data_IF_331851897918
#
_entry.id   IF_331851897918
#
_cell.length_a   1.000
_cell.length_b   1.000
_cell.length_c   1.000
_cell.angle_alpha   90.00
_cell.angle_beta   90.00
_cell.angle_gamma   90.00
#
_symmetry.space_group_name_H-M   'P 1'
#
loop_
_entity.id
_entity.type
_entity.pdbx_description
1 polymer ?
#
# COMPACT_ATOMS: atom_id res chain seq x y z
N UNK A 1 -22.68 27.53 -15.44
CA UNK A 1 -21.44 27.09 -14.15
C UNK A 1 -21.28 25.75 -14.75
N UNK A 2 -20.01 25.09 -15.00
CA UNK A 2 -19.55 24.41 -15.62
C UNK A 2 -19.09 23.21 -14.80
N UNK A 3 -19.62 22.30 -14.23
CA UNK A 3 -18.55 21.34 -13.19
C UNK A 3 -17.00 21.22 -13.20
N UNK A 4 -16.79 21.71 -11.98
CA UNK A 4 -15.14 21.09 -11.88
C UNK A 4 -14.58 19.60 -11.64
N UNK A 5 -14.19 19.29 -12.76
CA UNK A 5 -13.91 17.90 -13.33
C UNK A 5 -12.40 18.31 -12.45
N UNK A 6 -12.09 16.81 -12.37
CA UNK A 6 -10.32 16.64 -12.96
C UNK A 6 -10.15 16.51 -14.11
N UNK A 7 -9.40 17.45 -14.98
CA UNK A 7 -8.60 17.19 -16.09
C UNK A 7 -7.47 15.81 -16.04
N UNK A 8 -7.74 15.23 -16.71
CA UNK A 8 -7.31 14.21 -17.18
C UNK A 8 -6.41 13.62 -16.86
N UNK A 9 -5.28 12.88 -16.25
CA UNK A 9 -4.06 12.46 -15.89
C UNK A 9 -2.60 12.40 -16.47
N UNK A 10 -2.10 12.67 -16.55
CA UNK A 10 -0.92 13.06 -16.71
C UNK A 10 -0.02 11.21 -16.70
N UNK A 11 0.99 10.94 -17.55
CA UNK A 11 1.99 9.58 -16.80
C UNK A 11 2.89 10.40 -16.23
N UNK A 12 3.00 10.10 -15.12
CA UNK A 12 4.49 10.66 -14.15
C UNK A 12 5.77 10.27 -15.22
N UNK A 13 6.86 11.09 -14.81
CA UNK A 13 8.37 10.13 -15.08
C UNK A 13 8.73 9.41 -14.34
N UNK A 14 9.31 8.26 -14.39
CA UNK A 14 9.55 6.92 -13.88
C UNK A 14 10.44 7.29 -12.90
N UNK A 15 11.30 7.87 -13.09
CA UNK A 15 12.48 7.99 -11.83
C UNK A 15 13.26 6.96 -11.30
N UNK A 16 13.71 6.27 -12.16
CA UNK A 16 13.98 4.60 -11.86
C UNK A 16 15.74 4.96 -12.20
N UNK A 17 16.55 6.16 -12.19
CA UNK A 17 17.80 5.95 -13.03
C UNK A 17 18.90 5.17 -12.09
N UNK A 18 18.22 5.29 -10.41
CA UNK A 18 19.19 4.56 -9.24
C UNK A 18 18.78 3.33 -8.91
N UNK A 19 17.97 2.71 -9.66
CA UNK A 19 17.97 1.44 -9.38
C UNK A 19 17.38 0.48 -11.14
N UNK A 20 17.43 1.14 -12.37
CA UNK A 20 17.64 0.12 -13.66
C UNK A 20 18.36 -0.77 -13.78
N UNK A 21 19.57 -0.99 -13.19
CA UNK A 21 20.53 -2.09 -13.31
C UNK A 21 20.89 -2.58 -12.26
N UNK A 22 20.01 -2.49 -11.03
CA UNK A 22 19.96 -3.68 -9.71
C UNK A 22 19.37 -4.55 -9.92
N UNK A 23 20.15 -6.05 -9.85
CA UNK A 23 19.23 -7.13 -9.26
C UNK A 23 17.99 -7.32 -8.63
N UNK A 24 17.39 -7.85 -8.51
CA UNK A 24 16.00 -7.42 -7.76
C UNK A 24 16.54 -8.77 -6.29
N UNK A 25 16.04 -8.47 -5.37
CA UNK A 25 16.39 -8.69 -4.08
C UNK A 25 15.79 -9.35 -2.84
N UNK A 26 15.31 -9.87 -2.15
CA UNK A 26 14.83 -10.09 -1.10
C UNK A 26 14.84 -8.93 0.16
N UNK A 27 13.93 -8.08 0.03
CA UNK A 27 13.92 -7.34 1.50
C UNK A 27 14.12 -7.93 2.77
N UNK A 28 14.54 -8.05 3.52
CA UNK A 28 14.11 -8.81 4.90
C UNK A 28 12.29 -8.15 5.53
N UNK A 29 11.44 -9.07 6.35
CA UNK A 29 10.47 -8.45 6.76
C UNK A 29 10.68 -7.91 7.85
N UNK A 30 9.68 -6.78 7.95
CA UNK A 30 10.12 -5.75 9.39
C UNK A 30 9.40 -6.93 10.65
N UNK A 31 10.20 -6.32 11.83
CA UNK A 31 9.97 -6.90 13.12
C UNK A 31 8.53 -6.91 13.18
N UNK A 32 7.35 -5.83 12.99
CA UNK A 32 6.37 -5.66 13.37
C UNK A 32 5.79 -4.82 12.40
N UNK A 33 4.62 -5.39 11.90
CA UNK A 33 3.30 -4.73 11.05
C UNK A 33 2.25 -4.21 11.26
N UNK A 34 1.35 -3.05 10.93
CA UNK A 34 0.02 -2.88 10.96
C UNK A 34 -1.04 -2.91 10.45
N UNK A 35 -1.58 -3.79 10.39
CA UNK A 35 -3.24 -4.13 9.76
C UNK A 35 -3.92 -3.71 10.18
N UNK A 36 -4.41 -2.92 9.32
CA UNK A 36 -6.17 -2.06 9.57
C UNK A 36 -6.78 -2.57 9.27
N UNK A 37 -8.24 -2.90 10.12
CA UNK A 37 -9.08 -4.13 10.11
C UNK A 37 -10.29 -2.81 9.45
N UNK A 38 -10.07 -1.50 9.00
CA UNK A 38 -10.58 -0.22 7.99
C UNK A 38 -10.14 0.07 6.95
N UNK A 39 -9.26 -0.81 6.36
CA UNK A 39 -8.87 -0.23 5.09
C UNK A 39 -9.34 -0.67 4.07
N UNK A 40 -11.07 -0.07 3.96
CA UNK A 40 -11.85 -0.28 2.62
C UNK A 40 -12.97 0.33 3.26
N UNK A 41 -14.04 0.90 2.58
CA UNK A 41 -15.46 1.60 2.37
C UNK A 41 -16.45 0.33 2.90
N UNK A 42 -16.25 -0.51 3.15
CA UNK A 42 -17.17 -1.78 3.88
C UNK A 42 -17.16 -1.88 5.58
N UNK A 43 -18.21 -2.85 5.88
CA UNK A 43 -17.97 -3.00 7.32
C UNK A 43 -16.44 -3.31 7.74
N UNK A 44 -15.41 -3.27 9.09
CA UNK A 44 -14.43 -3.27 9.00
C UNK A 44 -14.28 -5.38 9.46
N UNK A 45 -13.33 -5.36 9.08
CA UNK A 45 -12.49 -6.93 9.27
C UNK A 45 -12.83 -7.54 10.27
N UNK A 46 -13.02 -8.58 10.94
CA UNK A 46 -13.19 -9.16 12.25
C UNK A 46 -11.36 -9.77 12.22
N UNK A 47 -10.81 -9.49 13.48
CA UNK A 47 -9.51 -10.28 13.51
C UNK A 47 -9.90 -11.55 13.60
N UNK A 48 -8.77 -12.51 13.62
CA UNK A 48 -9.15 -14.13 13.61
C UNK A 48 -7.89 -14.53 14.80
N UNK A 49 -7.34 -13.65 15.38
CA UNK A 49 -6.74 -14.41 16.69
C UNK A 49 -6.96 -13.22 17.62
N UNK A 50 -6.54 -13.51 19.25
CA UNK A 50 -6.49 -12.73 20.25
C UNK A 50 -4.97 -12.16 20.34
N UNK A 51 -4.76 -11.35 21.40
CA UNK A 51 -3.68 -11.28 21.63
C UNK A 51 -2.97 -11.81 22.48
N UNK A 52 -1.55 -12.06 21.73
CA UNK A 52 -0.48 -13.06 22.32
C UNK A 52 -0.92 -14.38 21.61
N UNK A 53 -2.05 -14.45 21.35
CA UNK A 53 -2.01 -16.06 19.88
C UNK A 53 -0.99 -15.68 18.44
N UNK A 54 -0.69 -16.92 19.05
CA UNK A 54 1.14 -16.93 18.03
C UNK A 54 0.20 -17.54 16.42
N UNK A 55 0.77 -16.06 15.72
CA UNK A 55 0.18 -16.74 13.86
C UNK A 55 1.34 -17.47 13.41
#
# INVERSE_FOLDING_TARGET
MGLLTFKGGVHPPERKELSEHRALEKTPLPEIVYVFLANHAGIPAKPLVEVGEKV
#
